data_IF_214902296068
#
_entry.id   IF_214902296068
#
_cell.length_a   1.000
_cell.length_b   1.000
_cell.length_c   1.000
_cell.angle_alpha   90.00
_cell.angle_beta   90.00
_cell.angle_gamma   90.00
#
_symmetry.space_group_name_H-M   'P 1'
#
loop_
_entity.id
_entity.type
_entity.pdbx_description
1 polymer ?
#
# COMPACT_ATOMS: atom_id res chain seq x y z
N UNK A 1 -15.62 -13.67 14.42
CA UNK A 1 -16.15 -13.68 13.30
C UNK A 1 -16.34 -11.74 12.48
N UNK A 2 -17.23 -10.97 13.07
CA UNK A 2 -16.93 -9.96 13.05
C UNK A 2 -15.95 -8.75 12.94
N UNK A 3 -14.96 -8.91 13.11
CA UNK A 3 -13.77 -7.91 12.92
C UNK A 3 -12.96 -8.47 11.85
N UNK A 4 -13.24 -9.62 10.68
CA UNK A 4 -12.91 -9.90 9.85
C UNK A 4 -13.80 -9.04 8.49
N UNK A 5 -14.82 -9.07 9.03
CA UNK A 5 -15.94 -9.05 8.23
C UNK A 5 -15.82 -7.52 7.29
N UNK A 6 -15.00 -6.47 8.17
CA UNK A 6 -14.50 -4.69 7.22
C UNK A 6 -13.78 -5.05 6.38
N UNK A 7 -12.69 -5.76 6.33
CA UNK A 7 -11.85 -6.03 4.94
C UNK A 7 -12.36 -6.76 4.31
N UNK A 8 -13.38 -7.81 4.62
CA UNK A 8 -14.36 -8.71 3.67
C UNK A 8 -15.43 -7.77 2.66
N UNK A 9 -15.92 -6.89 3.44
CA UNK A 9 -17.04 -6.14 2.51
C UNK A 9 -16.24 -4.70 1.82
N UNK A 10 -14.74 -4.24 2.31
CA UNK A 10 -13.92 -3.55 1.34
C UNK A 10 -13.54 -3.93 0.37
N UNK A 11 -13.16 -5.17 -0.14
CA UNK A 11 -12.95 -5.84 -1.43
C UNK A 11 -14.23 -6.23 -2.10
N UNK A 12 -15.23 -6.60 -1.39
CA UNK A 12 -16.39 -7.06 -1.78
C UNK A 12 -17.04 -5.92 -2.69
N UNK A 13 -16.62 -4.63 -2.01
CA UNK A 13 -17.36 -2.90 -2.40
C UNK A 13 -16.14 -3.04 -3.57
N UNK A 14 -15.19 -3.13 -3.45
CA UNK A 14 -13.79 -2.80 -4.46
C UNK A 14 -14.85 -3.53 -6.07
N UNK A 15 -14.76 -5.13 -5.47
CA UNK A 15 -15.33 -5.52 -6.51
C UNK A 15 -16.02 -5.14 -7.27
N UNK A 16 -17.42 -4.58 -6.79
CA UNK A 16 -18.42 -4.18 -7.13
C UNK A 16 -18.44 -3.05 -7.75
N UNK A 17 -17.63 -2.02 -7.66
CA UNK A 17 -17.30 -0.76 -7.95
C UNK A 17 -16.27 -0.80 -9.29
N UNK A 18 -15.07 -1.74 -9.58
CA UNK A 18 -13.83 -1.37 -10.22
C UNK A 18 -14.11 -2.29 -11.15
N UNK A 19 -14.91 -4.03 -10.95
CA UNK A 19 -15.03 -4.25 -12.50
C UNK A 19 -15.81 -3.80 -13.13
N UNK A 20 -17.13 -3.45 -13.16
CA UNK A 20 -17.99 -2.50 -14.11
C UNK A 20 -17.31 -2.08 -14.79
N UNK A 21 -17.62 -1.59 -16.38
CA UNK A 21 -17.11 -0.52 -17.09
C UNK A 21 -18.71 0.69 -16.74
N UNK A 22 -18.30 1.71 -16.58
CA UNK A 22 -19.54 3.06 -16.45
C UNK A 22 -19.87 2.41 -17.85
N UNK A 23 -21.31 2.95 -18.09
CA UNK A 23 -22.52 2.73 -19.06
C UNK A 23 -22.62 4.00 -19.77
N UNK A 24 -22.54 5.21 -18.96
CA UNK A 24 -22.66 6.58 -19.27
C UNK A 24 -21.66 6.95 -18.19
N UNK A 25 -21.84 8.55 -18.75
CA UNK A 25 -21.58 9.59 -17.99
C UNK A 25 -22.06 9.66 -16.53
N UNK A 26 -23.24 9.50 -16.48
CA UNK A 26 -23.71 9.56 -14.63
C UNK A 26 -23.21 8.39 -13.98
N UNK A 27 -23.53 6.91 -14.81
CA UNK A 27 -22.63 6.00 -13.87
C UNK A 27 -21.28 5.91 -13.98
N UNK A 28 -20.38 6.80 -14.78
CA UNK A 28 -19.10 7.38 -14.84
C UNK A 28 -18.30 8.07 -13.21
N UNK A 29 -19.58 9.28 -13.01
CA UNK A 29 -19.37 10.32 -12.06
C UNK A 29 -19.93 9.39 -10.74
N UNK A 30 -20.67 8.56 -10.58
CA UNK A 30 -21.06 7.75 -9.45
C UNK A 30 -19.94 7.18 -9.43
N UNK A 31 -19.51 5.64 -10.35
CA UNK A 31 -18.63 5.25 -10.08
C UNK A 31 -17.32 6.09 -9.54
N UNK A 32 -16.69 6.90 -10.20
CA UNK A 32 -15.67 7.77 -9.55
C UNK A 32 -15.69 8.46 -7.81
N UNK A 33 -16.81 9.00 -7.29
CA UNK A 33 -17.57 9.29 -6.40
C UNK A 33 -16.87 7.94 -5.46
N UNK A 34 -17.84 6.83 -5.70
CA UNK A 34 -17.57 5.08 -4.66
C UNK A 34 -16.77 5.12 -4.97
N UNK A 35 -15.39 4.89 -5.84
CA UNK A 35 -14.20 4.91 -5.51
C UNK A 35 -13.77 5.50 -5.10
N UNK A 36 -13.61 6.97 -5.04
CA UNK A 36 -12.60 7.81 -3.78
C UNK A 36 -13.32 7.25 -2.64
N UNK A 37 -14.37 7.00 -1.90
CA UNK A 37 -15.06 6.77 -0.63
C UNK A 37 -14.88 5.96 -0.47
N UNK A 38 -14.21 4.70 -1.05
CA UNK A 38 -14.26 3.56 -0.96
C UNK A 38 -12.56 3.29 -0.35
N UNK A 39 -11.77 4.11 -1.32
CA UNK A 39 -10.32 4.09 -1.27
C UNK A 39 -9.75 4.73 -0.03
N UNK A 40 -10.53 6.05 0.73
CA UNK A 40 -10.40 6.89 1.73
C UNK A 40 -11.02 5.78 3.09
N UNK A 41 -12.24 4.81 2.81
CA UNK A 41 -12.61 4.31 3.82
C UNK A 41 -11.79 2.81 4.04
N UNK A 42 -10.99 2.44 3.16
CA UNK A 42 -10.12 1.53 3.27
C UNK A 42 -8.80 2.19 3.91
N UNK A 43 -8.56 3.44 3.37
CA UNK A 43 -7.03 3.84 3.89
C UNK A 43 -7.42 4.00 5.73
N UNK A 44 -8.81 4.76 6.17
CA UNK A 44 -9.30 4.93 7.30
C UNK A 44 -9.28 3.69 8.00
N UNK A 45 -9.93 2.49 7.64
CA UNK A 45 -9.97 1.13 8.39
C UNK A 45 -8.40 1.27 8.65
N UNK A 46 -7.54 0.56 7.56
CA UNK A 46 -6.13 -0.13 7.79
C UNK A 46 -5.10 0.67 8.45
N UNK A 47 -5.65 2.21 8.32
CA UNK A 47 -4.71 3.29 9.34
C UNK A 47 -5.38 2.63 11.15
N UNK A 48 -7.14 2.64 11.32
CA UNK A 48 -7.20 2.68 12.56
C UNK A 48 -7.08 1.33 13.28
N UNK A 49 -6.90 0.47 12.46
CA UNK A 49 -6.99 -1.12 12.73
C UNK A 49 -5.17 -1.20 13.46
N UNK A 50 -4.20 -1.15 12.39
CA UNK A 50 -3.06 -1.04 12.84
C UNK A 50 -2.81 -0.14 14.23
N UNK A 51 -3.35 1.17 13.97
CA UNK A 51 -3.47 2.41 15.26
C UNK A 51 -3.68 1.45 16.76
N UNK A 52 -4.70 0.83 16.45
CA UNK A 52 -5.23 -0.28 17.73
C UNK A 52 -3.96 -1.09 17.88
N UNK A 53 -3.50 -1.85 16.76
CA UNK A 53 -2.70 -2.85 17.13
C UNK A 53 -1.03 -2.40 17.85
N UNK A 54 -1.18 -1.17 17.78
CA UNK A 54 0.13 -0.44 17.95
C UNK A 54 -0.19 0.05 19.62
N UNK A 55 -1.22 0.59 20.11
CA UNK A 55 -1.61 0.66 21.41
C UNK A 55 -1.89 0.02 22.31
N UNK A 56 -1.71 -1.90 21.82
CA UNK A 56 -1.62 -2.72 22.54
C UNK A 56 -0.31 -3.01 23.56
N UNK A 57 0.90 -2.28 22.53
CA UNK A 57 2.01 -2.16 23.30
C UNK A 57 1.85 -0.50 24.34
N UNK A 58 3.59 -1.23 25.58
CA UNK A 58 3.87 0.36 25.97
C UNK A 58 4.34 1.28 25.20
N UNK A 59 4.50 2.64 25.36
CA UNK A 59 4.80 3.93 24.79
C UNK A 59 6.58 3.87 24.18
N UNK A 60 6.96 3.17 24.85
CA UNK A 60 8.55 3.17 24.41
C UNK A 60 8.85 1.60 23.91
N UNK A 61 7.80 0.76 23.70
CA UNK A 61 8.61 -0.32 22.90
C UNK A 61 8.66 -0.26 21.52
N UNK A 62 9.60 -0.86 20.43
CA UNK A 62 9.90 -1.01 19.73
C UNK A 62 8.44 -1.25 18.60
N UNK A 63 7.69 -2.27 18.97
CA UNK A 63 6.50 -2.96 18.28
C UNK A 63 5.57 -1.80 18.05
N UNK A 64 5.25 -1.23 19.27
CA UNK A 64 4.65 0.33 19.32
C UNK A 64 5.25 0.84 18.15
N UNK A 65 6.57 1.09 18.07
CA UNK A 65 6.94 2.47 16.75
C UNK A 65 6.68 2.08 15.67
N UNK A 66 6.68 0.35 15.24
CA UNK A 66 6.77 -0.17 13.95
C UNK A 66 5.16 -0.04 13.85
N UNK A 67 4.21 -0.78 14.71
CA UNK A 67 3.52 -0.69 14.30
C UNK A 67 2.13 0.99 14.49
N UNK A 68 2.55 1.99 15.07
CA UNK A 68 2.71 3.27 14.86
C UNK A 68 2.64 3.82 13.71
N UNK A 69 4.11 3.62 13.10
CA UNK A 69 4.34 4.32 11.35
C UNK A 69 3.99 3.35 10.73
N UNK A 70 3.36 2.05 10.51
CA UNK A 70 2.63 1.37 9.78
C UNK A 70 1.20 1.80 9.54
N UNK A 71 0.84 2.57 11.05
CA UNK A 71 -0.79 2.95 11.09
C UNK A 71 -0.99 4.18 10.48
N UNK A 72 0.40 5.18 9.99
CA UNK A 72 0.36 6.26 10.16
C UNK A 72 0.55 6.40 8.20
N UNK A 73 1.06 5.41 7.52
CA UNK A 73 0.73 5.28 6.09
C UNK A 73 -0.19 5.28 5.49
N UNK A 74 -1.16 4.44 5.88
CA UNK A 74 -2.53 4.48 5.20
C UNK A 74 -3.00 5.63 5.99
N UNK A 75 -3.21 6.01 6.81
CA UNK A 75 -3.92 7.73 7.43
C UNK A 75 -3.27 8.89 6.52
N UNK A 76 -1.74 9.14 6.31
CA UNK A 76 -1.36 9.76 5.23
C UNK A 76 -1.78 10.32 3.65
N UNK A 77 -1.72 8.83 3.37
CA UNK A 77 -2.13 7.89 2.05
C UNK A 77 -3.63 8.98 2.32
N UNK A 78 -4.91 8.20 3.29
CA UNK A 78 -6.24 9.34 2.94
C UNK A 78 -6.12 9.95 3.04
N UNK A 79 -5.14 11.06 3.63
CA UNK A 79 -5.12 12.30 3.44
C UNK A 79 -5.00 13.01 2.28
N UNK A 80 -4.10 12.52 1.44
CA UNK A 80 -3.20 12.67 0.12
C UNK A 80 -4.58 12.44 -1.17
N UNK A 81 -5.33 11.27 -0.92
CA UNK A 81 -7.07 11.25 -1.16
C UNK A 81 -7.90 12.14 -0.97
N UNK A 82 -7.82 12.51 -0.06
CA UNK A 82 -8.81 13.78 0.39
C UNK A 82 -8.25 15.18 -0.32
N UNK A 83 -6.84 15.44 -0.66
CA UNK A 83 -6.58 16.35 -1.04
C UNK A 83 -6.84 16.62 -2.44
N UNK A 84 -6.60 15.14 -2.96
CA UNK A 84 -6.69 14.92 -4.37
C UNK A 84 -8.14 15.20 -4.69
N UNK A 85 -8.94 14.95 -4.03
CA UNK A 85 -10.73 14.77 -3.90
C UNK A 85 -11.36 16.30 -4.33
N UNK A 86 -10.59 16.80 -3.16
CA UNK A 86 -11.24 18.38 -3.25
C UNK A 86 -10.54 19.03 -4.35
N UNK A 87 -9.49 19.14 -5.09
CA UNK A 87 -9.13 19.88 -5.80
C UNK A 87 -9.45 19.23 -7.11
N UNK A 88 -9.74 18.28 -7.57
CA UNK A 88 -10.78 17.87 -8.28
C UNK A 88 -12.59 19.01 -8.20
N UNK A 89 -13.10 18.57 -6.99
CA UNK A 89 -14.08 18.61 -6.95
C UNK A 89 -14.41 20.38 -6.85
N UNK A 90 -12.99 21.38 -6.79
CA UNK A 90 -13.08 23.11 -7.20
C UNK A 90 -12.51 23.14 -8.43
N UNK A 91 -12.46 21.53 -9.60
CA UNK A 91 -12.29 22.58 -10.83
C UNK A 91 -11.05 22.28 -11.08
N UNK A 92 -10.05 22.29 -10.25
CA UNK A 92 -8.60 22.46 -10.45
C UNK A 92 -8.23 21.17 -11.00
N UNK A 93 -7.46 21.84 -12.07
CA UNK A 93 -6.30 20.22 -12.82
C UNK A 93 -5.17 19.83 -12.37
N UNK A 94 -5.50 18.73 -11.80
CA UNK A 94 -3.96 18.24 -10.85
C UNK A 94 -3.30 17.52 -11.26
N UNK A 95 -2.34 18.22 -12.28
CA UNK A 95 -1.13 17.82 -13.38
C UNK A 95 -0.05 17.50 -11.63
N UNK A 96 0.01 16.37 -12.98
CA UNK A 96 1.31 15.18 -12.54
C UNK A 96 2.42 15.66 -12.20
N UNK A 97 3.75 15.80 -11.09
CA UNK A 97 3.46 16.04 -9.96
C UNK A 97 2.30 16.37 -9.54
N UNK A 98 1.56 16.04 -7.99
CA UNK A 98 0.65 17.06 -7.56
C UNK A 98 1.01 17.22 -6.05
N UNK A 99 0.54 17.62 -5.45
CA UNK A 99 0.34 18.06 -3.86
C UNK A 99 -0.12 16.65 -3.23
N UNK A 100 -0.76 15.80 -3.54
CA UNK A 100 -1.45 14.42 -3.26
C UNK A 100 0.12 12.94 -3.60
N UNK A 101 0.68 13.56 -4.77
CA UNK A 101 2.03 13.14 -4.84
C UNK A 101 2.67 12.61 -3.44
N UNK A 102 2.94 14.11 -2.71
CA UNK A 102 3.67 14.03 -1.75
C UNK A 102 3.26 13.02 -0.67
N UNK A 103 2.10 12.86 -0.50
CA UNK A 103 1.45 12.37 0.66
C UNK A 103 1.55 10.96 -0.01
N UNK A 104 1.28 10.51 -1.00
CA UNK A 104 1.50 9.28 -1.52
C UNK A 104 3.05 8.84 -1.23
N UNK A 105 3.99 9.31 -1.39
CA UNK A 105 5.91 9.06 -1.27
C UNK A 105 5.93 9.48 -0.13
N UNK A 106 5.04 9.78 0.72
CA UNK A 106 5.25 10.16 2.63
C UNK A 106 4.44 8.62 3.15
N UNK A 107 3.86 8.22 2.65
CA UNK A 107 2.98 7.44 2.85
C UNK A 107 4.10 5.83 2.75
N UNK A 108 4.66 5.71 1.99
CA UNK A 108 5.12 4.87 1.35
C UNK A 108 6.66 4.89 2.33
N UNK A 109 7.21 6.10 2.59
CA UNK A 109 8.42 6.25 3.22
C UNK A 109 8.13 6.01 4.80
N UNK A 110 7.21 5.83 5.10
CA UNK A 110 6.73 5.36 6.42
C UNK A 110 6.50 4.23 6.87
N UNK A 111 5.78 3.37 5.59
CA UNK A 111 5.82 1.99 5.55
C UNK A 111 7.63 1.21 5.33
N UNK A 112 8.01 1.93 4.84
CA UNK A 112 9.71 1.54 4.24
C UNK A 112 10.17 1.74 5.90
N UNK A 113 9.95 2.84 6.67
CA UNK A 113 10.82 3.05 7.89
C UNK A 113 10.57 1.75 8.63
N UNK A 114 9.05 1.46 9.08
CA UNK A 114 8.33 0.54 9.56
C UNK A 114 9.11 -0.93 9.41
N UNK A 115 8.61 -1.22 8.07
CA UNK A 115 9.27 -2.45 7.87
C UNK A 115 10.48 -2.61 8.06
N UNK A 116 11.07 -1.63 7.39
CA UNK A 116 13.15 -1.31 7.56
C UNK A 116 13.47 -1.75 9.01
N UNK A 117 12.77 -1.06 9.95
CA UNK A 117 13.07 -1.21 11.28
C UNK A 117 12.48 -2.93 11.80
N UNK A 118 11.46 -3.24 11.39
CA UNK A 118 11.56 -4.67 11.98
C UNK A 118 12.33 -5.31 11.39
N UNK A 119 12.82 -5.24 10.08
CA UNK A 119 13.55 -6.31 9.47
C UNK A 119 14.72 -6.42 9.94
N UNK A 120 15.20 -5.25 10.27
CA UNK A 120 16.53 -5.35 10.94
C UNK A 120 16.59 -5.76 12.24
N UNK A 121 15.31 -5.76 12.83
CA UNK A 121 15.10 -6.39 14.32
C UNK A 121 15.44 -8.10 14.17
N UNK A 122 14.49 -8.21 13.17
CA UNK A 122 14.10 -9.85 12.86
C UNK A 122 15.13 -10.65 12.20
N UNK A 123 16.34 -9.74 11.13
CA UNK A 123 17.38 -10.33 10.50
C UNK A 123 18.15 -11.36 10.85
N UNK A 124 18.90 -10.80 12.18
CA UNK A 124 19.65 -12.24 12.97
C UNK A 124 18.68 -13.74 12.95
N UNK A 125 17.53 -13.44 13.27
CA UNK A 125 16.71 -15.15 13.14
C UNK A 125 16.49 -15.82 11.83
N UNK A 126 16.83 -14.85 10.49
CA UNK A 126 16.84 -15.27 9.39
C UNK A 126 18.02 -15.76 8.92
N UNK A 127 18.46 -17.02 8.24
CA UNK A 127 19.72 -17.89 8.18
C UNK A 127 20.11 -16.64 6.63
N UNK A 128 21.44 -16.83 6.64
CA UNK A 128 22.14 -16.43 5.48
C UNK A 128 21.65 -16.38 4.06
N UNK A 129 20.89 -17.63 3.68
CA UNK A 129 20.54 -17.89 2.10
C UNK A 129 19.15 -17.68 2.15
N UNK A 130 18.02 -17.14 3.53
CA UNK A 130 17.17 -16.42 3.59
C UNK A 130 17.10 -14.98 3.23
N UNK A 131 18.08 -14.27 3.38
CA UNK A 131 18.70 -12.76 3.66
C UNK A 131 19.21 -12.83 2.17
N UNK A 132 19.75 -13.38 1.76
CA UNK A 132 20.09 -13.29 0.58
C UNK A 132 19.43 -13.82 -1.05
N UNK A 133 18.25 -14.45 -0.60
CA UNK A 133 17.09 -14.84 -1.28
C UNK A 133 16.14 -13.56 -1.37
N UNK A 134 15.83 -12.79 -0.06
CA UNK A 134 15.10 -11.85 -0.20
C UNK A 134 15.92 -10.44 -0.79
N UNK A 135 17.13 -10.32 -1.00
CA UNK A 135 17.52 -9.27 -1.50
C UNK A 135 17.67 -9.53 -3.03
N UNK A 136 18.32 -10.67 -3.29
CA UNK A 136 18.15 -10.80 -5.10
C UNK A 136 17.01 -11.25 -5.31
N UNK A 137 15.63 -11.53 -4.85
CA UNK A 137 14.61 -11.60 -5.04
C UNK A 137 13.98 -10.24 -5.47
N UNK A 138 14.53 -9.22 -4.40
CA UNK A 138 13.91 -7.71 -4.72
C UNK A 138 14.48 -7.11 -5.71
N UNK A 139 16.05 -7.35 -5.89
CA UNK A 139 16.54 -7.22 -7.08
C UNK A 139 16.08 -7.59 -7.84
N UNK A 140 15.92 -8.86 -8.54
CA UNK A 140 15.51 -9.22 -9.66
C UNK A 140 13.88 -8.49 -9.81
N UNK A 141 13.22 -8.16 -8.89
CA UNK A 141 11.65 -7.84 -9.16
C UNK A 141 12.03 -6.08 -9.39
N UNK A 142 12.98 -5.89 -8.77
CA UNK A 142 13.25 -4.36 -9.19
C UNK A 142 14.15 -4.38 -10.78
N UNK A 143 14.78 -4.88 -11.21
CA UNK A 143 15.06 -5.06 -12.44
C UNK A 143 14.20 -5.13 -13.50
N UNK A 144 13.16 -6.06 -13.39
CA UNK A 144 12.21 -6.77 -14.14
C UNK A 144 10.87 -5.35 -13.93
N UNK A 145 10.51 -5.23 -12.87
CA UNK A 145 9.92 -3.54 -13.05
C UNK A 145 10.54 -2.46 -13.55
N UNK A 146 11.26 -2.35 -13.53
CA UNK A 146 12.28 -0.88 -13.89
C UNK A 146 12.98 -1.11 -16.18
N UNK A 147 13.47 -1.97 -15.40
CA UNK A 147 13.46 -2.76 -17.12
C UNK A 147 12.80 -3.29 -17.99
N UNK A 148 11.84 -3.85 -17.68
CA UNK A 148 11.03 -4.37 -17.93
C UNK A 148 9.48 -3.68 -18.21
N UNK A 149 8.87 -3.20 -16.98
CA UNK A 149 7.42 -2.29 -17.45
C UNK A 149 7.85 -0.72 -17.58
N UNK A 150 8.52 0.00 -17.18
CA UNK A 150 8.89 1.53 -16.70
C UNK A 150 10.35 1.72 -17.98
N UNK A 151 10.59 1.32 -18.69
CA UNK A 151 11.75 1.31 -19.49
C UNK A 151 11.43 2.18 -20.50
N UNK A 152 10.11 2.14 -21.18
CA UNK A 152 9.60 3.11 -22.03
C UNK A 152 9.12 4.47 -21.23
N UNK A 153 8.68 4.65 -20.34
CA UNK A 153 8.93 5.61 -19.36
C UNK A 153 9.88 6.73 -19.11
N UNK A 154 11.16 5.27 -18.92
CA UNK A 154 12.38 6.25 -18.15
C UNK A 154 13.24 6.67 -19.59
N UNK A 155 12.85 5.93 -20.58
CA UNK A 155 13.42 6.39 -22.29
C UNK A 155 12.64 7.60 -23.02
N UNK A 156 11.61 8.15 -22.20
CA UNK A 156 11.19 9.18 -22.68
C UNK A 156 11.77 10.87 -21.99
N UNK A 157 12.00 11.97 -22.77
CA UNK A 157 12.53 13.35 -22.26
C UNK A 157 11.27 13.55 -21.11
N UNK A 158 11.12 13.18 -19.72
CA UNK A 158 10.07 13.53 -18.92
C UNK A 158 11.22 14.26 -17.73
N UNK A 159 10.42 15.38 -17.15
CA UNK A 159 11.06 16.21 -16.32
C UNK A 159 11.96 15.48 -15.41
N UNK A 160 12.97 16.23 -14.57
CA UNK A 160 13.53 15.07 -13.73
C UNK A 160 12.27 14.57 -12.50
N UNK A 161 11.84 15.48 -12.13
CA UNK A 161 11.23 15.54 -11.03
C UNK A 161 9.47 14.11 -11.25
N UNK A 162 9.12 14.19 -12.44
CA UNK A 162 8.19 13.15 -12.88
C UNK A 162 8.83 12.07 -12.90
N UNK A 163 10.27 11.60 -13.72
CA UNK A 163 11.12 10.66 -13.78
C UNK A 163 11.67 9.90 -12.28
N UNK A 164 11.70 10.64 -11.12
CA UNK A 164 12.07 10.61 -9.97
C UNK A 164 11.30 10.15 -9.76
N UNK A 165 9.70 10.62 -9.36
CA UNK A 165 8.70 9.99 -9.17
C UNK A 165 8.35 8.80 -9.49
N UNK A 166 8.28 8.40 -10.99
CA UNK A 166 8.24 7.00 -11.80
C UNK A 166 8.71 6.04 -10.95
N UNK A 167 10.17 6.69 -11.08
CA UNK A 167 11.46 5.44 -10.40
C UNK A 167 10.67 5.12 -8.37
N UNK A 168 10.33 5.92 -8.18
CA UNK A 168 9.92 5.48 -6.41
C UNK A 168 8.91 4.48 -6.83
N UNK A 169 8.29 4.79 -7.33
CA UNK A 169 6.92 3.77 -7.25
C UNK A 169 6.95 2.63 -8.13
N UNK A 170 7.45 2.92 -9.20
CA UNK A 170 8.50 1.23 -9.58
C UNK A 170 8.71 0.79 -8.99
N UNK A 171 10.68 1.22 -8.18
CA UNK A 171 10.62 0.78 -6.78
C UNK A 171 10.08 0.29 -5.97
N UNK A 172 9.29 0.57 -5.39
CA UNK A 172 8.31 0.36 -4.07
C UNK A 172 8.20 -1.14 -3.75
N UNK A 173 7.82 -1.99 -4.63
CA UNK A 173 7.77 -3.17 -4.77
C UNK A 173 9.00 -4.27 -4.19
N UNK A 174 10.19 -3.63 -5.00
CA UNK A 174 11.72 -4.05 -5.10
C UNK A 174 12.25 -4.31 -3.65
N UNK A 175 11.91 -2.77 -2.71
CA UNK A 175 11.91 -2.36 -1.44
C UNK A 175 11.00 -2.66 -0.53
N UNK A 176 9.66 -2.80 -0.25
CA UNK A 176 8.73 -2.81 0.73
C UNK A 176 8.52 -4.75 0.88
N UNK A 177 8.47 -5.07 -0.39
CA UNK A 177 8.03 -6.70 -0.51
C UNK A 177 8.63 -7.65 0.25
N UNK A 178 10.20 -7.70 -0.19
CA UNK A 178 11.06 -8.20 0.53
C UNK A 178 11.06 -8.12 2.16
N UNK A 179 10.99 -6.55 2.43
CA UNK A 179 11.27 -6.37 4.00
C UNK A 179 10.45 -6.86 4.76
N UNK A 180 8.75 -7.13 4.17
CA UNK A 180 7.44 -7.21 4.65
C UNK A 180 7.79 -8.63 5.02
N UNK A 181 8.56 -9.29 3.71
CA UNK A 181 8.30 -11.35 4.11
C UNK A 181 9.60 -11.18 5.16
N UNK A 182 10.48 -11.02 5.05
CA UNK A 182 11.33 -11.09 6.68
C UNK A 182 11.12 -11.12 7.76
N UNK A 183 9.93 -10.33 8.45
CA UNK A 183 9.23 -11.12 9.47
C UNK A 183 8.81 -11.99 9.47
N UNK A 184 7.59 -12.28 8.16
CA UNK A 184 6.92 -13.34 8.07
C UNK A 184 7.64 -14.57 8.02
N UNK A 185 8.71 -14.68 7.51
CA UNK A 185 9.66 -16.06 7.74
C UNK A 185 10.27 -16.23 9.07
N UNK A 186 10.42 -15.05 9.80
CA UNK A 186 11.01 -14.96 11.15
C UNK A 186 10.20 -15.71 12.35
N UNK A 187 9.36 -14.83 11.75
CA UNK A 187 7.85 -15.81 13.18
C UNK A 187 7.15 -17.02 12.44
N UNK A 188 7.35 -17.44 11.45
CA UNK A 188 6.85 -18.75 10.74
C UNK A 188 6.65 -19.49 12.07
N UNK A 189 5.30 -20.38 11.72
CA UNK A 189 4.66 -21.30 12.68
C UNK A 189 4.38 -20.58 13.96
N UNK A 190 4.34 -19.54 14.08
CA UNK A 190 3.48 -18.68 14.89
C UNK A 190 2.37 -17.86 14.45
N UNK A 191 1.46 -17.80 15.46
CA UNK A 191 0.30 -16.44 15.30
C UNK A 191 0.74 -15.16 14.78
N UNK A 192 1.56 -14.52 15.12
CA UNK A 192 2.22 -13.57 14.60
C UNK A 192 2.88 -13.98 12.95
N UNK A 193 3.08 -14.93 12.38
CA UNK A 193 3.52 -15.40 11.57
C UNK A 193 2.42 -15.13 10.38
N UNK A 194 0.91 -15.44 10.29
CA UNK A 194 -0.12 -14.52 10.14
C UNK A 194 0.04 -13.66 9.70
N UNK A 195 -0.07 -13.09 10.69
CA UNK A 195 0.07 -11.44 10.44
C UNK A 195 0.69 -10.50 9.96
N UNK A 196 1.72 -11.20 9.48
CA UNK A 196 2.92 -10.47 8.82
C UNK A 196 2.55 -11.11 7.27
N UNK A 197 2.46 -12.11 6.90
CA UNK A 197 1.62 -12.15 6.11
C UNK A 197 0.94 -11.76 5.18
N UNK A 198 -0.40 -11.23 5.71
CA UNK A 198 -1.34 -10.39 5.66
C UNK A 198 -0.65 -8.68 5.59
N UNK A 199 0.17 -8.28 5.94
CA UNK A 199 1.11 -7.20 5.49
C UNK A 199 1.88 -7.47 4.35
N UNK A 200 2.43 -8.32 4.07
CA UNK A 200 3.18 -8.64 2.87
C UNK A 200 2.14 -8.73 1.81
N UNK A 201 1.06 -9.33 1.90
CA UNK A 201 -0.06 -9.18 0.90
C UNK A 201 -0.69 -7.74 0.80
N UNK A 202 -1.11 -6.97 1.92
CA UNK A 202 -1.25 -5.72 2.06
C UNK A 202 -0.11 -4.79 0.93
N UNK A 203 1.18 -5.01 1.26
CA UNK A 203 1.68 -4.21 1.11
C UNK A 203 2.52 -4.31 -0.57
N UNK A 204 2.39 -5.63 -0.97
CA UNK A 204 2.08 -5.87 -2.65
C UNK A 204 1.22 -5.66 -3.33
N UNK A 205 -0.23 -5.67 -2.92
CA UNK A 205 -1.04 -4.73 -3.34
C UNK A 205 -1.05 -3.76 -3.98
N UNK A 206 -0.51 -2.86 -2.48
CA UNK A 206 -0.11 -1.52 -2.80
C UNK A 206 1.27 -1.19 -3.62
N UNK A 207 2.07 -1.63 -3.66
CA UNK A 207 3.03 -1.44 -4.62
C UNK A 207 2.58 -1.63 -5.78
N UNK A 208 2.19 -2.67 -6.23
CA UNK A 208 1.83 -3.05 -7.37
C UNK A 208 0.76 -1.98 -7.89
N UNK A 209 -0.01 -1.48 -7.17
CA UNK A 209 -0.97 -0.67 -7.72
C UNK A 209 0.08 0.64 -7.97
N UNK A 210 0.83 1.07 -7.11
CA UNK A 210 1.31 2.18 -7.32
C UNK A 210 2.38 2.08 -8.94
N UNK A 211 2.82 0.62 -8.88
CA UNK A 211 3.83 0.63 -10.65
C UNK A 211 2.58 0.75 -11.87
N UNK A 212 1.18 0.21 -11.73
CA UNK A 212 0.27 0.32 -12.75
C UNK A 212 -0.27 1.23 -12.95
N UNK A 213 -0.15 2.04 -11.50
CA UNK A 213 -0.79 3.94 -11.93
C UNK A 213 0.22 4.26 -12.77
N UNK A 214 1.71 4.30 -12.38
CA UNK A 214 2.75 5.36 -12.63
C UNK A 214 3.21 4.80 -14.07
N UNK A 215 2.35 3.79 -14.99
CA UNK A 215 2.35 2.82 -15.80
C UNK A 215 1.34 3.35 -16.79
N UNK A 216 0.06 3.30 -16.48
CA UNK A 216 -1.13 3.48 -16.90
C UNK A 216 -1.43 4.78 -16.94
N UNK A 217 -0.76 6.04 -15.97
CA UNK A 217 -0.75 7.16 -16.39
C UNK A 217 0.29 7.83 -17.32
N UNK A 218 1.84 7.34 -18.03
CA UNK A 218 2.39 7.93 -18.89
C UNK A 218 1.91 7.02 -20.10
N UNK A 219 0.64 6.57 -20.06
CA UNK A 219 -0.01 6.04 -21.78
C UNK A 219 -1.03 6.61 -21.65
N UNK A 220 -1.86 7.57 -20.65
CA UNK A 220 -2.83 8.72 -20.57
C UNK A 220 -3.82 7.64 -20.36
N UNK A 221 -3.50 6.00 -20.02
CA UNK A 221 -5.06 5.18 -19.89
C UNK A 221 -5.13 5.11 -18.45
N UNK A 222 -4.92 5.48 -17.45
CA UNK A 222 -5.50 5.73 -16.30
C UNK A 222 -6.84 6.47 -16.09
N UNK A 223 -7.18 6.17 -15.01
CA UNK A 223 -8.51 6.78 -14.71
C UNK A 223 -8.79 6.21 -12.86
N UNK A 224 -9.45 7.58 -12.23
CA UNK A 224 -9.66 7.10 -10.96
C UNK A 224 -10.70 5.55 -10.58
N UNK A 225 -11.69 5.58 -12.05
CA UNK A 225 -12.52 4.36 -11.47
C UNK A 225 -11.33 2.90 -12.15
N UNK A 226 -10.16 3.10 -12.70
CA UNK A 226 -9.55 1.83 -13.26
C UNK A 226 -9.27 0.86 -12.30
N UNK A 227 -9.34 -0.51 -12.99
CA UNK A 227 -8.82 -2.02 -12.43
C UNK A 227 -8.07 -1.92 -11.24
N UNK A 228 -7.17 -0.82 -11.71
CA UNK A 228 -5.72 -1.09 -10.46
C UNK A 228 -5.89 -0.35 -9.22
N UNK A 229 -7.28 0.42 -9.28
CA UNK A 229 -7.29 0.75 -7.80
C UNK A 229 -7.59 -0.51 -6.53
N UNK A 230 -8.36 -1.61 -7.38
CA UNK A 230 -9.06 -2.52 -6.67
C UNK A 230 -7.74 -2.99 -5.91
N UNK A 231 -6.58 -3.16 -6.43
CA UNK A 231 -5.70 -3.47 -5.91
C UNK A 231 -5.01 -3.13 -4.55
N UNK A 232 -5.33 -1.05 -4.44
CA UNK A 232 -5.54 -0.41 -3.55
C UNK A 232 -5.96 -0.70 -2.54
N UNK A 233 -7.23 -0.83 -3.01
CA UNK A 233 -8.68 -1.28 -1.70
C UNK A 233 -8.16 -2.70 -1.29
N UNK A 234 -7.77 -3.14 -1.93
CA UNK A 234 -7.10 -5.14 -1.57
C UNK A 234 -5.93 -4.90 -0.40
N UNK A 235 -5.33 -4.48 -0.70
CA UNK A 235 -3.70 -3.54 0.22
C UNK A 235 -4.20 -3.14 1.21
N UNK A 236 -5.06 -1.90 1.31
CA UNK A 236 -5.98 -1.40 2.35
C UNK A 236 -6.43 -2.56 3.22
N UNK A 237 -7.03 -3.29 2.80
CA UNK A 237 -8.05 -3.97 3.40
C UNK A 237 -7.44 -5.12 3.84
N UNK A 238 -6.32 -5.98 3.59
CA UNK A 238 -5.34 -6.99 3.82
C UNK A 238 -4.65 -6.05 5.00
N UNK A 239 -4.21 -4.18 4.82
CA UNK A 239 -3.32 -4.32 6.16
C UNK A 239 -4.17 -4.30 7.16
N UNK A 240 -5.92 -3.71 7.07
CA UNK A 240 -6.42 -3.56 8.18
C UNK A 240 -6.90 -4.94 8.81
N UNK A 241 -7.13 -5.82 8.24
CA UNK A 241 -7.13 -7.36 8.78
C UNK A 241 -5.85 -7.98 9.35
N UNK A 242 -4.87 -7.49 9.16
CA UNK A 242 -3.48 -7.64 9.94
C UNK A 242 -3.49 -7.12 11.31
N UNK A 243 -3.57 -5.50 11.34
CA UNK A 243 -4.00 -4.89 12.52
C UNK A 243 -4.70 -5.59 13.61
N UNK A 244 -6.40 -6.08 12.56
CA UNK A 244 -7.42 -6.21 13.67
C UNK A 244 -6.80 -8.06 14.25
N UNK A 245 -6.07 -8.79 13.43
CA UNK A 245 -5.66 -10.10 13.74
C UNK A 245 -4.84 -9.94 14.97
N UNK A 246 -3.67 -9.35 14.56
CA UNK A 246 -2.48 -9.15 15.57
C UNK A 246 -3.06 -8.61 16.78
N UNK A 247 -3.90 -7.60 17.17
CA UNK A 247 -4.44 -6.95 18.63
C UNK A 247 -5.72 -8.09 18.90
N UNK A 248 -6.62 -9.08 17.96
CA UNK A 248 -6.96 -10.31 18.62
C UNK A 248 -6.13 -11.15 19.55
N UNK A 249 -4.81 -11.40 19.00
CA UNK A 249 -3.54 -12.29 19.20
C UNK A 249 -3.26 -12.32 20.47
N UNK A 250 -2.62 -10.39 20.38
CA UNK A 250 -2.35 -9.99 21.62
C UNK A 250 -3.15 -10.05 23.11
N UNK A 251 -4.72 -9.95 22.65
CA UNK A 251 -5.44 -9.93 24.08
C UNK A 251 -6.51 -11.62 24.27
N UNK A 252 -5.73 -12.59 23.67
CA UNK A 252 -5.59 -13.93 23.86
C UNK A 252 -4.58 -14.71 24.81
N UNK A 253 -3.67 -13.78 24.72
CA UNK A 253 -2.51 -14.02 25.86
C UNK A 253 -2.42 -13.67 27.23
#
# INVERSE_FOLDING_TARGET
>A
MVALMLPVLLVAAGLAVFLPAPVDGGARLIQHLLSISLQVLAAGAAATALLRAARTYALHDHERRVWSLAAAAPGIWGVGLLVYALREWTGQVSLYPSVADAFLVAAFLLLLAALGDEFLLVSPMLTPWQRLALAAGGGLVGVALIGGVMWPVLSNPLHPLERGLDLFYAGTPALLVPLAIGPAIAFRGGASGYVWLGLVAGVTCLALASVGMAYLAFYDLYTDVHRVNLLRVAGLAALSASGTWHRRMVEAL
#
